data_IF_752049629998
#
_entry.id   IF_752049629998
#
_cell.length_a   1.000
_cell.length_b   1.000
_cell.length_c   1.000
_cell.angle_alpha   90.00
_cell.angle_beta   90.00
_cell.angle_gamma   90.00
#
_symmetry.space_group_name_H-M   'P 1'
#
loop_
_entity.id
_entity.type
_entity.pdbx_description
1 polymer ?
#
# COMPACT_ATOMS: atom_id res chain seq x y z
N UNK A 1 15.77 11.38 -8.76
CA UNK A 1 15.20 11.04 -7.52
C UNK A 1 14.35 10.14 -7.50
N UNK A 2 13.92 8.85 -6.83
CA UNK A 2 13.12 8.22 -6.86
C UNK A 2 12.79 8.25 -5.99
N UNK A 3 11.33 8.74 -6.10
CA UNK A 3 10.07 7.99 -5.24
C UNK A 3 9.80 7.19 -4.67
N UNK A 4 10.24 6.64 -2.99
CA UNK A 4 9.91 5.15 -2.00
C UNK A 4 8.16 5.70 -1.21
N UNK A 5 7.71 4.72 -1.16
CA UNK A 5 6.87 3.90 -0.59
C UNK A 5 6.94 2.88 0.67
N UNK A 6 7.17 3.08 2.21
CA UNK A 6 7.09 2.06 2.99
C UNK A 6 5.64 1.70 3.27
N UNK A 7 5.57 0.23 3.29
CA UNK A 7 4.66 -0.59 3.17
C UNK A 7 4.15 -0.67 4.63
N UNK A 8 2.96 -0.90 5.16
CA UNK A 8 2.31 -1.58 6.27
C UNK A 8 3.64 -2.22 7.24
N UNK A 9 4.05 -3.61 6.88
CA UNK A 9 4.50 -4.64 6.93
C UNK A 9 6.73 -3.80 7.48
N UNK A 10 6.75 -2.63 6.94
CA UNK A 10 8.03 -1.72 6.81
C UNK A 10 9.13 -2.07 5.97
N UNK A 11 8.46 -2.58 4.57
CA UNK A 11 9.47 -2.73 3.60
C UNK A 11 9.47 -1.69 2.67
N UNK A 12 10.46 -0.86 2.33
CA UNK A 12 10.02 0.20 1.59
C UNK A 12 10.10 -0.29 0.02
N UNK A 13 9.48 -0.04 -0.98
CA UNK A 13 9.33 -0.03 -2.60
C UNK A 13 9.79 1.44 -3.17
N UNK A 14 9.62 1.28 -4.42
CA UNK A 14 9.68 2.30 -5.08
C UNK A 14 8.19 2.92 -5.18
N UNK A 15 8.40 4.08 -5.91
CA UNK A 15 6.28 4.52 -5.90
C UNK A 15 5.79 3.32 -7.35
N UNK A 16 7.11 3.35 -8.08
CA UNK A 16 6.65 2.99 -9.53
C UNK A 16 6.59 1.19 -9.42
N UNK A 17 7.20 0.68 -8.33
CA UNK A 17 7.09 -0.74 -7.92
C UNK A 17 5.42 -0.76 -7.40
N UNK A 18 4.88 0.39 -6.51
CA UNK A 18 3.52 0.19 -5.52
C UNK A 18 2.65 0.18 -6.65
N UNK A 19 2.72 1.18 -7.80
CA UNK A 19 1.54 1.28 -9.23
C UNK A 19 1.35 0.41 -9.66
N UNK A 20 2.59 -0.59 -10.22
CA UNK A 20 2.61 -1.82 -10.76
C UNK A 20 1.78 -2.71 -9.73
N UNK A 21 2.29 -2.82 -8.45
CA UNK A 21 1.64 -3.50 -7.71
C UNK A 21 0.14 -3.55 -7.41
N UNK A 22 -0.83 -2.39 -7.48
CA UNK A 22 -1.94 -2.01 -7.91
C UNK A 22 -2.62 -2.57 -9.23
N UNK A 23 -2.13 -2.54 -10.26
CA UNK A 23 -2.51 -2.67 -11.60
C UNK A 23 -2.27 -4.46 -11.46
N UNK A 24 -1.52 -5.40 -11.36
CA UNK A 24 -1.29 -6.80 -11.21
C UNK A 24 -2.29 -7.19 -9.81
N UNK A 25 -2.21 -6.45 -8.87
CA UNK A 25 -3.39 -7.04 -8.34
C UNK A 25 -5.28 -6.68 -8.90
N UNK A 26 -5.34 -5.71 -9.46
CA UNK A 26 -7.04 -5.70 -10.67
C UNK A 26 -6.74 -6.55 -11.50
N UNK A 27 -5.50 -6.72 -11.90
CA UNK A 27 -5.83 -7.64 -13.02
C UNK A 27 -6.01 -9.24 -12.93
N UNK A 28 -5.75 -9.70 -11.01
CA UNK A 28 -5.11 -10.99 -11.19
C UNK A 28 -6.92 -10.95 -11.15
N UNK A 29 -7.18 -12.43 -11.24
CA UNK A 29 -8.80 -13.13 -11.07
C UNK A 29 -8.60 -12.98 -10.13
N UNK A 30 -10.80 -12.80 -10.02
CA UNK A 30 -11.53 -12.99 -8.55
C UNK A 30 -10.72 -14.18 -7.43
N UNK A 31 -10.73 -13.73 -6.44
CA UNK A 31 -10.50 -14.89 -5.00
C UNK A 31 -8.98 -15.78 -5.22
N UNK A 32 -7.90 -14.63 -6.63
CA UNK A 32 -6.70 -15.31 -5.75
C UNK A 32 -6.20 -14.60 -4.43
N UNK A 33 -5.66 -15.41 -4.01
CA UNK A 33 -4.75 -15.15 -2.33
C UNK A 33 -3.22 -14.58 -3.01
N UNK A 34 -2.78 -13.57 -2.57
CA UNK A 34 -1.34 -13.28 -2.51
C UNK A 34 -0.60 -13.47 -1.47
N UNK A 35 0.67 -14.03 -1.39
CA UNK A 35 1.67 -14.80 -0.23
C UNK A 35 1.44 -13.62 0.88
N UNK A 36 1.59 -12.65 0.43
CA UNK A 36 1.57 -11.48 2.00
C UNK A 36 0.59 -10.67 1.63
N UNK A 37 0.28 -9.57 2.83
CA UNK A 37 -0.33 -8.22 2.71
C UNK A 37 0.22 -7.44 2.41
N UNK A 38 0.14 -6.18 2.25
CA UNK A 38 0.61 -5.21 2.75
C UNK A 38 1.28 -4.63 3.91
N UNK A 39 0.21 -5.01 4.93
CA UNK A 39 0.08 -4.89 6.44
C UNK A 39 0.45 -5.64 7.10
N UNK A 40 1.07 -6.78 6.75
CA UNK A 40 0.75 -8.39 7.48
C UNK A 40 1.90 -8.85 6.89
N UNK A 41 2.00 -10.06 7.55
CA UNK A 41 2.86 -11.61 7.06
C UNK A 41 1.77 -12.35 6.75
N UNK A 42 0.81 -12.44 6.34
CA UNK A 42 -0.30 -13.85 5.92
C UNK A 42 -0.47 -13.32 4.89
N UNK A 43 -1.00 -14.38 4.22
CA UNK A 43 -1.64 -14.58 2.94
C UNK A 43 -2.74 -14.02 3.04
N UNK A 44 -3.16 -13.21 1.91
CA UNK A 44 -4.07 -12.29 1.94
C UNK A 44 -4.94 -12.38 0.85
N UNK A 45 -6.60 -12.11 0.58
CA UNK A 45 -7.04 -12.42 -0.67
C UNK A 45 -6.93 -11.08 -1.95
N UNK A 46 -6.80 -10.84 -2.87
CA UNK A 46 -6.99 -10.13 -3.34
C UNK A 46 -8.09 -8.88 -2.95
N UNK A 47 -9.17 -8.88 -2.71
CA UNK A 47 -10.09 -7.97 -2.17
C UNK A 47 -9.28 -7.23 -0.86
N UNK A 48 -8.89 -7.97 0.05
CA UNK A 48 -7.94 -6.92 1.16
C UNK A 48 -6.76 -6.45 0.63
N UNK A 49 -6.25 -6.63 -0.27
CA UNK A 49 -5.18 -6.63 -0.74
C UNK A 49 -5.06 -5.04 -1.66
N UNK A 50 -6.24 -4.88 -2.57
CA UNK A 50 -7.00 -3.99 -3.48
C UNK A 50 -7.32 -3.04 -2.19
N UNK A 51 -8.31 -3.51 -1.42
CA UNK A 51 -8.27 -2.24 -0.03
C UNK A 51 -6.80 -1.97 0.76
N UNK A 52 -6.02 -2.59 0.97
CA UNK A 52 -4.96 -1.74 1.43
C UNK A 52 -4.29 -0.87 0.24
N UNK A 53 -4.06 -1.02 -1.11
CA UNK A 53 -3.39 -0.11 -1.69
C UNK A 53 -4.41 0.78 -1.55
N UNK A 54 -5.80 0.91 -1.92
CA UNK A 54 -6.56 2.19 -2.16
C UNK A 54 -6.69 2.91 -0.84
N UNK A 55 -6.50 2.55 0.66
CA UNK A 55 -6.30 2.65 1.73
C UNK A 55 -4.75 3.70 2.02
N UNK A 56 -4.18 2.91 1.44
CA UNK A 56 -2.07 3.46 1.04
C UNK A 56 -2.61 5.02 -0.18
N UNK A 57 -3.35 4.83 -0.69
CA UNK A 57 -3.37 6.07 -1.98
C UNK A 57 -4.54 7.28 -1.46
N UNK A 58 -5.20 7.09 -0.62
CA UNK A 58 -6.25 7.64 0.26
C UNK A 58 -5.26 8.51 0.99
N UNK A 59 -4.42 7.78 2.09
CA UNK A 59 -3.75 8.15 3.49
C UNK A 59 -2.63 9.03 2.17
N UNK A 60 -1.89 8.80 1.64
CA UNK A 60 -1.39 9.77 0.99
C UNK A 60 -1.69 11.07 0.21
N UNK A 61 -3.18 10.98 -0.10
CA UNK A 61 -3.64 12.63 -0.94
C UNK A 61 -4.02 13.07 0.38
N UNK A 62 -4.82 12.65 1.16
CA UNK A 62 -5.43 13.14 2.49
C UNK A 62 -4.14 13.83 3.74
N UNK A 63 -2.74 13.26 3.29
CA UNK A 63 -1.47 13.90 3.69
C UNK A 63 -0.98 14.87 3.18
N UNK A 64 -1.29 15.15 1.81
CA UNK A 64 -1.19 16.02 1.33
C UNK A 64 -1.56 17.96 1.35
N UNK A 65 -3.10 17.80 2.20
CA UNK A 65 -3.74 18.68 2.05
C UNK A 65 -3.17 19.35 3.52
N UNK A 66 -3.23 20.22 3.10
CA UNK A 66 -2.89 21.52 4.48
C UNK A 66 -3.52 21.74 5.93
N UNK A 67 -3.19 21.15 6.80
CA UNK A 67 -4.25 21.13 8.24
C UNK A 67 -3.80 19.72 8.86
N UNK A 68 -3.84 18.58 8.17
CA UNK A 68 -3.34 17.48 8.46
C UNK A 68 -1.73 17.31 8.45
N UNK A 69 -1.10 17.44 8.98
CA UNK A 69 0.16 17.32 9.83
C UNK A 69 0.75 15.47 9.34
N UNK A 70 2.06 15.55 8.40
CA UNK A 70 2.37 13.90 7.94
C UNK A 70 2.03 13.08 8.18
N UNK A 71 0.67 12.57 7.25
CA UNK A 71 -0.34 11.40 8.16
C UNK A 71 0.62 10.35 7.60
N UNK A 72 0.17 8.83 8.83
CA UNK A 72 0.83 7.75 9.17
C UNK A 72 2.54 7.89 8.41
N UNK A 73 3.19 8.39 9.40
CA UNK A 73 4.63 7.87 9.48
C UNK A 73 4.55 6.19 10.10
N UNK A 74 4.53 5.16 9.54
CA UNK A 74 4.26 4.29 10.25
C UNK A 74 5.77 3.96 10.95
N UNK A 75 5.68 4.90 12.32
CA UNK A 75 6.94 4.27 13.30
C UNK A 75 6.16 4.01 14.28
N UNK A 76 6.26 2.63 14.42
CA UNK A 76 6.12 2.05 16.13
C UNK A 76 7.43 2.69 16.85
N UNK A 77 7.45 2.84 18.19
CA UNK A 77 8.75 3.09 18.87
C UNK A 77 8.84 1.75 19.27
#
# INVERSE_FOLDING_TARGET
MQRIVTLGHGKTVTLVAYVRGIRLCKASPPKTTFKQGLCGWWPEPRETILREFMEGVHDRINQHVAGYGQGRKWVYE
#
